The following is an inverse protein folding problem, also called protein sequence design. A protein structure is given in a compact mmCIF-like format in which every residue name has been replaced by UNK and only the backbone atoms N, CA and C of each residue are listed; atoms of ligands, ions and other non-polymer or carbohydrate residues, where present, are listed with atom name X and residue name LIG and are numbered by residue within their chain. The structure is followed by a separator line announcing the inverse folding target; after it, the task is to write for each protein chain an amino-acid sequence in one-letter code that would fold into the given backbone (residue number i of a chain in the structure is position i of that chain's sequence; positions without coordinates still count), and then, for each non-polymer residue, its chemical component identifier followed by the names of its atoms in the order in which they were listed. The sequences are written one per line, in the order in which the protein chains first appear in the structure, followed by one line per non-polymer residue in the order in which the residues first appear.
data_IF_162036220912
#
_entry.id   IF_162036220912
#
_cell.length_a   1.000
_cell.length_b   1.000
_cell.length_c   1.000
_cell.angle_alpha   90.00
_cell.angle_beta   90.00
_cell.angle_gamma   90.00
#
_symmetry.space_group_name_H-M   'P 1'
#
loop_
_entity.id
_entity.type
_entity.pdbx_description
1 polymer ?
#
# COMPACT_ATOMS: atom_id res chain seq x y z
N UNK A 1 -3.27 -7.95 29.65
CA UNK A 1 -2.59 -8.26 27.96
C UNK A 1 -3.05 -6.83 27.54
N UNK A 2 -2.13 -5.97 26.00
CA UNK A 2 -1.80 -5.26 25.40
C UNK A 2 -2.95 -4.99 24.30
N UNK A 3 -3.55 -4.84 24.37
CA UNK A 3 -5.06 -5.20 23.31
C UNK A 3 -5.04 -4.37 21.77
N UNK A 4 -4.09 -3.46 21.84
CA UNK A 4 -3.51 -2.89 20.36
C UNK A 4 -3.48 -3.56 19.89
N UNK A 5 -3.44 -3.50 17.92
CA UNK A 5 -2.86 -3.78 17.32
C UNK A 5 -1.43 -2.28 16.44
N UNK A 6 -0.43 -2.67 16.04
CA UNK A 6 0.52 -1.76 15.11
C UNK A 6 -0.55 -2.11 13.97
N UNK A 7 -0.37 -0.67 13.24
CA UNK A 7 -1.29 -0.08 11.62
C UNK A 7 -0.16 0.57 11.20
N UNK A 8 -0.07 0.29 9.76
CA UNK A 8 1.37 1.22 8.81
C UNK A 8 0.35 1.28 7.55
N UNK A 9 0.10 2.26 6.98
CA UNK A 9 -0.53 2.46 5.87
C UNK A 9 0.78 3.22 4.68
N UNK A 10 0.42 3.67 3.57
CA UNK A 10 0.64 4.21 2.65
C UNK A 10 -0.09 4.22 1.27
N UNK A 11 -0.50 5.91 0.57
CA UNK A 11 -1.12 5.96 -0.08
C UNK A 11 -0.23 6.38 -1.61
N UNK A 12 -0.30 5.79 -2.45
CA UNK A 12 -0.45 6.26 -3.98
C UNK A 12 -1.10 6.52 -4.80
N UNK A 13 -0.94 8.19 -5.44
CA UNK A 13 -1.53 8.39 -6.53
C UNK A 13 -1.11 8.20 -7.72
N UNK A 14 -1.77 7.49 -8.38
CA UNK A 14 -1.58 6.89 -10.19
C UNK A 14 -2.38 8.29 -10.86
N UNK A 15 -2.07 8.90 -11.57
CA UNK A 15 -2.46 9.90 -12.90
C UNK A 15 -1.93 9.72 -14.18
N UNK A 16 -3.18 9.11 -15.29
CA UNK A 16 -2.87 9.31 -17.02
C UNK A 16 -2.04 10.50 -17.17
N UNK A 17 -1.12 10.59 -17.79
CA UNK A 17 -0.26 12.06 -18.62
C UNK A 17 -1.95 12.77 -19.05
N UNK A 18 -1.81 13.97 -19.21
CA UNK A 18 -2.58 15.03 -19.60
C UNK A 18 -3.44 14.77 -21.35
N UNK A 19 -4.67 14.61 -21.63
CA UNK A 19 -5.51 14.18 -22.39
C UNK A 19 -5.26 12.70 -22.89
N UNK A 20 -4.58 11.94 -21.96
CA UNK A 20 -4.58 10.10 -22.49
C UNK A 20 -5.46 9.49 -21.83
N UNK A 21 -6.22 9.91 -20.49
CA UNK A 21 -6.90 8.87 -19.85
C UNK A 21 -8.06 8.07 -20.18
N UNK A 22 -8.50 8.48 -21.34
CA UNK A 22 -9.52 8.08 -22.57
C UNK A 22 -8.98 6.34 -23.08
N UNK A 23 -7.70 6.42 -23.04
CA UNK A 23 -7.16 5.03 -23.27
C UNK A 23 -7.30 4.01 -22.25
N UNK A 24 -7.17 2.57 -22.30
CA UNK A 24 -7.20 1.65 -21.49
C UNK A 24 -6.73 1.25 -20.22
N UNK A 25 -5.17 1.48 -20.96
CA UNK A 25 -4.26 1.64 -20.17
C UNK A 25 -3.43 2.70 -20.33
N UNK A 26 -3.36 4.20 -20.08
CA UNK A 26 -2.50 5.03 -20.44
C UNK A 26 -1.20 5.22 -20.02
N UNK A 27 -0.09 5.47 -20.24
CA UNK A 27 1.30 6.32 -19.94
C UNK A 27 0.45 7.24 -18.70
N UNK A 28 1.28 7.09 -17.55
CA UNK A 28 0.69 7.69 -16.16
C UNK A 28 2.36 8.16 -15.63
N UNK A 29 1.94 8.89 -14.40
CA UNK A 29 2.79 9.66 -13.39
C UNK A 29 2.16 8.82 -12.22
N UNK A 30 3.30 8.16 -11.21
CA UNK A 30 2.76 7.71 -9.94
C UNK A 30 3.16 8.67 -9.18
N UNK A 31 2.61 9.06 -7.90
CA UNK A 31 3.20 10.04 -6.99
C UNK A 31 3.35 9.17 -5.27
N UNK A 32 4.28 8.92 -4.54
CA UNK A 32 4.08 8.64 -3.02
C UNK A 32 5.08 9.64 -2.24
N UNK A 33 5.47 9.21 -1.01
CA UNK A 33 5.66 10.17 -0.12
C UNK A 33 7.40 10.02 -0.50
N UNK A 34 7.60 9.29 -1.28
CA UNK A 34 8.85 9.04 -1.05
C UNK A 34 9.51 9.12 -2.77
N UNK A 35 8.78 9.06 -3.51
CA UNK A 35 9.46 9.45 -5.27
C UNK A 35 7.62 9.59 -6.01
N UNK A 36 8.17 10.28 -7.26
CA UNK A 36 7.64 10.29 -8.67
C UNK A 36 8.16 9.53 -9.45
N UNK A 37 7.11 8.82 -10.09
CA UNK A 37 7.70 7.77 -11.65
C UNK A 37 6.99 7.94 -12.18
N UNK A 38 7.41 8.08 -13.44
CA UNK A 38 6.32 7.28 -14.58
C UNK A 38 6.56 6.23 -15.01
N UNK A 39 5.49 5.92 -15.51
CA UNK A 39 5.14 4.43 -16.06
C UNK A 39 4.53 4.22 -17.49
N UNK A 40 4.98 3.40 -18.51
CA UNK A 40 4.00 3.47 -19.85
C UNK A 40 2.58 3.14 -19.47
N UNK A 41 2.52 2.37 -18.35
CA UNK A 41 0.68 2.07 -17.97
C UNK A 41 0.53 2.29 -16.81
N UNK A 42 -0.92 2.42 -16.61
CA UNK A 42 -1.50 2.50 -15.31
C UNK A 42 -1.51 1.11 -14.53
N UNK A 43 -1.60 -0.24 -15.23
CA UNK A 43 -1.41 -1.71 -14.64
C UNK A 43 -0.47 -1.72 -14.26
N UNK A 44 1.31 -1.18 -15.03
CA UNK A 44 2.02 -1.45 -14.81
C UNK A 44 2.87 -0.11 -13.14
N UNK A 45 1.91 0.85 -13.18
CA UNK A 45 2.44 1.55 -11.79
C UNK A 45 1.67 1.11 -10.95
N UNK A 46 0.55 0.60 -11.03
CA UNK A 46 -0.33 -0.16 -9.74
C UNK A 46 0.10 -1.13 -9.16
N UNK A 47 0.39 -2.77 -10.06
CA UNK A 47 1.42 -3.37 -9.63
C UNK A 47 2.90 -3.33 -8.93
N UNK A 48 3.32 -1.88 -9.71
CA UNK A 48 4.87 -1.46 -8.34
C UNK A 48 4.23 -0.81 -7.36
N UNK A 49 3.02 -0.44 -7.27
CA UNK A 49 2.61 0.64 -6.25
C UNK A 49 2.27 -0.45 -4.89
N UNK A 50 1.95 -1.47 -5.49
CA UNK A 50 1.83 -2.61 -4.52
C UNK A 50 2.69 -3.02 -4.15
N UNK A 51 3.62 -3.27 -4.87
CA UNK A 51 4.84 -4.51 -4.34
C UNK A 51 5.66 -3.24 -3.18
N UNK A 52 6.02 -2.02 -3.86
CA UNK A 52 6.66 -1.27 -3.01
C UNK A 52 5.88 -0.70 -1.43
N UNK A 53 4.45 -1.20 -1.63
CA UNK A 53 4.03 -0.60 -0.91
C UNK A 53 3.62 -1.45 0.33
N UNK A 54 3.83 -2.86 -0.16
CA UNK A 54 3.49 -3.93 0.49
C UNK A 54 5.16 -4.51 1.46
N UNK A 55 5.84 -4.15 0.59
CA UNK A 55 7.38 -3.87 1.45
C UNK A 55 7.31 -2.87 2.25
N UNK A 56 7.11 -1.24 1.92
CA UNK A 56 7.03 -0.20 3.09
C UNK A 56 6.55 -0.43 4.34
N UNK A 57 4.78 -0.82 4.42
CA UNK A 57 4.54 -0.73 5.25
C UNK A 57 5.30 -2.09 6.24
N UNK A 58 5.50 -3.36 5.66
CA UNK A 58 5.69 -4.15 6.26
C UNK A 58 7.17 -4.09 7.40
N UNK A 59 7.86 -3.65 6.56
CA UNK A 59 9.34 -2.76 7.48
C UNK A 59 8.86 -1.89 8.12
N UNK A 60 7.89 -1.19 8.09
CA UNK A 60 7.42 -0.06 9.47
C UNK A 60 6.87 -0.78 10.12
N UNK A 61 5.62 -1.65 9.98
CA UNK A 61 5.19 -2.51 10.99
C UNK A 61 6.32 -3.19 11.87
N UNK A 62 7.08 -3.84 11.19
CA UNK A 62 8.48 -4.37 11.94
C UNK A 62 9.07 -3.88 13.24
N UNK A 63 9.31 -2.90 12.17
CA UNK A 63 10.09 -1.22 13.47
C UNK A 63 9.51 -1.32 14.21
N UNK A 64 8.30 -0.81 13.76
CA UNK A 64 7.15 -0.62 15.52
C UNK A 64 7.03 -1.44 16.48
N UNK A 65 7.32 -3.03 15.75
CA UNK A 65 7.41 -3.84 16.61
C UNK A 65 6.37 -4.59 16.65
N UNK A 66 5.82 -4.80 15.63
CA UNK A 66 4.51 -5.91 15.35
C UNK A 66 5.13 -7.19 14.66
N UNK A 67 3.97 -8.97 14.94
CA UNK A 67 3.98 -9.99 14.81
C UNK A 67 2.74 -10.22 13.83
N UNK A 68 2.85 -11.48 13.62
CA UNK A 68 1.79 -12.18 12.85
C UNK A 68 1.35 -11.02 11.32
N UNK A 69 1.88 -10.19 10.62
CA UNK A 69 1.61 -8.67 10.04
C UNK A 69 0.92 -9.15 8.87
N UNK A 70 -0.42 -9.58 8.57
CA UNK A 70 -0.91 -8.98 7.76
C UNK A 70 -1.10 -7.59 6.89
N UNK A 71 -1.26 -8.04 5.46
CA UNK A 71 -1.48 -6.78 4.86
C UNK A 71 -2.39 -6.32 3.69
N UNK A 72 -3.34 -5.64 3.51
CA UNK A 72 -4.78 -5.22 3.06
C UNK A 72 -3.87 -4.52 1.84
N UNK A 73 -4.50 -4.43 0.60
CA UNK A 73 -4.12 -3.42 -0.70
C UNK A 73 -5.84 -3.15 -0.81
N UNK A 74 -6.15 -1.62 -1.44
CA UNK A 74 -7.33 -1.55 -1.60
C UNK A 74 -6.41 -0.52 -2.77
N UNK A 75 -7.42 -0.84 -4.21
CA UNK A 75 -7.04 0.15 -5.28
C UNK A 75 -8.53 0.56 -5.97
N UNK A 76 -8.47 1.81 -6.15
CA UNK A 76 -9.35 2.37 -6.15
C UNK A 76 -9.33 3.60 -7.47
N UNK A 77 -10.01 2.69 -8.67
CA UNK A 77 -9.90 3.43 -9.80
C UNK A 77 -11.42 4.78 -10.10
N UNK A 78 -10.62 6.08 -10.23
CA UNK A 78 -11.80 6.85 -10.54
C UNK A 78 -11.97 7.35 -12.12
N UNK A 79 -13.21 7.04 -12.52
CA UNK A 79 -13.76 7.35 -13.71
C UNK A 79 -14.55 8.75 -13.65
N UNK A 80 -14.21 9.29 -15.29
CA UNK A 80 -14.93 10.09 -15.45
C UNK A 80 -16.05 10.15 -16.73
N UNK A 81 -17.31 10.16 -16.62
CA UNK A 81 -17.91 10.42 -17.96
C UNK A 81 -18.00 11.55 -18.47
N UNK A 82 -17.75 11.25 -19.87
CA UNK A 82 -17.55 12.04 -21.42
C UNK A 82 -18.98 12.29 -21.75
N UNK A 83 -19.52 12.70 -21.84
CA UNK A 83 -20.94 13.16 -23.11
C UNK A 83 -21.90 11.37 -22.92
N UNK A 84 -22.54 11.53 -23.86
CA UNK A 84 -23.79 9.84 -23.75
C UNK A 84 -23.08 9.39 -25.40
N UNK A 85 -21.72 9.40 -25.47
CA UNK A 85 -21.57 8.97 -26.87
C UNK A 85 -20.06 7.91 -26.73
N UNK A 86 -19.41 8.07 -26.03
CA UNK A 86 -17.81 7.02 -25.47
C UNK A 86 -18.40 6.15 -24.42
N UNK A 87 -17.71 4.79 -24.37
CA UNK A 87 -17.88 3.68 -23.94
C UNK A 87 -17.63 4.07 -22.16
N UNK A 88 -16.85 2.88 -21.68
CA UNK A 88 -15.92 3.22 -20.63
C UNK A 88 -15.82 4.01 -19.44
N UNK A 89 -15.95 5.14 -19.84
CA UNK A 89 -15.62 6.70 -19.34
C UNK A 89 -13.85 6.89 -19.14
N UNK A 90 -13.85 7.98 -18.70
CA UNK A 90 -12.27 8.62 -18.56
C UNK A 90 -11.92 8.04 -17.37
N UNK A 91 -10.11 7.57 -17.55
CA UNK A 91 -9.81 7.30 -16.37
C UNK A 91 -9.15 8.84 -15.92
N UNK A 92 -9.67 8.99 -14.84
CA UNK A 92 -8.94 10.30 -13.95
C UNK A 92 -7.91 10.66 -12.96
N UNK A 93 -8.32 9.10 -12.20
CA UNK A 93 -6.89 8.65 -10.68
C UNK A 93 -6.96 7.26 -10.75
N UNK A 94 -5.76 7.01 -10.18
CA UNK A 94 -5.88 5.41 -9.44
C UNK A 94 -5.36 5.57 -8.46
N UNK A 95 -5.70 5.25 -7.60
CA UNK A 95 -5.87 5.16 -5.85
C UNK A 95 -5.44 4.04 -5.19
N UNK A 96 -4.11 3.79 -4.78
CA UNK A 96 -3.68 2.26 -4.03
C UNK A 96 -3.65 2.61 -2.73
N UNK A 97 -3.80 1.97 -2.09
CA UNK A 97 -3.84 2.38 -0.46
C UNK A 97 -3.09 0.53 -0.15
N UNK A 98 -2.10 1.02 0.62
CA UNK A 98 -1.28 -0.09 1.10
C UNK A 98 -1.44 -0.16 3.08
N UNK A 99 -2.07 -1.72 3.73
CA UNK A 99 -1.99 -1.47 5.22
C UNK A 99 -1.66 -2.72 5.66
N UNK A 100 -0.21 -2.53 6.49
CA UNK A 100 -0.05 -3.36 7.63
C UNK A 100 -0.95 -3.51 8.69
N UNK A 101 -1.38 -4.44 8.95
CA UNK A 101 -1.68 -4.66 10.63
C UNK A 101 -1.24 -5.77 11.32
N UNK A 102 -0.89 -5.66 11.89
CA UNK A 102 -0.29 -6.81 13.21
C UNK A 102 -0.12 -6.44 14.77
N UNK A 103 -0.03 -7.67 15.52
CA UNK A 103 0.28 -7.61 17.04
C UNK A 103 1.27 -7.07 17.49
N UNK A 104 1.18 -5.99 18.61
CA UNK A 104 2.31 -5.96 19.27
C UNK A 104 3.26 -7.14 20.02
N UNK A 105 4.59 -7.38 19.46
CA UNK A 105 5.35 -8.45 20.40
C UNK A 105 5.42 -7.91 21.74
N UNK A 106 4.89 -8.68 22.72
CA UNK A 106 4.82 -8.95 24.01
C UNK A 106 6.68 -9.73 24.37
N UNK A 107 7.44 -8.58 24.65
CA UNK A 107 8.66 -9.25 25.91
C UNK A 107 8.01 -9.49 27.29
N UNK A 108 7.86 -11.16 26.83
CA UNK A 108 8.33 -12.06 28.39
C UNK A 108 9.70 -11.55 28.77
N UNK A 109 10.44 -11.11 29.90
CA UNK A 109 11.16 -11.68 30.25
C UNK A 109 10.89 -13.37 31.02
N UNK A 110 11.87 -14.36 30.08
CA UNK A 110 12.23 -15.35 30.54
C UNK A 110 12.93 -15.29 32.15
N UNK A 111 12.53 -15.26 32.93
CA UNK A 111 12.82 -15.68 34.49
C UNK A 111 13.71 -16.51 34.44
N UNK A 112 14.92 -16.32 34.82
CA UNK A 112 16.61 -17.09 34.83
C UNK A 112 15.87 -18.25 35.58
N UNK A 113 15.61 -19.30 35.66
CA UNK A 113 15.76 -20.72 36.09
C UNK A 113 16.85 -20.36 37.35
N UNK A 114 17.26 -20.12 38.52
CA UNK A 114 18.46 -20.48 39.08
C UNK A 114 18.42 -22.02 39.28
N UNK A 115 19.89 -22.25 38.13
CA UNK A 115 20.12 -23.51 38.43
C UNK A 115 20.89 -23.39 39.89
N UNK A 116 20.12 -24.05 40.89
CA UNK A 116 20.58 -24.46 42.27
C UNK A 116 20.02 -26.03 42.50
N UNK A 117 21.21 -26.52 43.22
CA UNK A 117 20.81 -27.90 43.54
C UNK A 117 21.00 -28.94 42.22
N UNK A 118 21.83 -29.69 42.50
CA UNK A 118 22.55 -30.79 43.51
C UNK A 118 24.28 -30.99 42.91
#
# INVERSE_FOLDING_TARGET
AITGSIMESVEVLIKPKPGLGVMEDPPCTMHSMDEMREFETISEAAAYARSWGENKVRRNAVTAGADEIEVLVENHRMMGQIGKSWGDGLTLEVHVKVTAVGKPRMFFEVEHGSDEYD
#
